data_IF_045302723109
#
_entry.id   IF_045302723109
#
_cell.length_a   1.000
_cell.length_b   1.000
_cell.length_c   1.000
_cell.angle_alpha   90.00
_cell.angle_beta   90.00
_cell.angle_gamma   90.00
#
_symmetry.space_group_name_H-M   'P 1'
#
loop_
_entity.id
_entity.type
_entity.pdbx_description
1 polymer ?
#
# COMPACT_ATOMS: atom_id res chain seq x y z
N UNK A 1 -11.27 -1.91 -24.63
CA UNK A 1 -9.90 -1.61 -24.65
C UNK A 1 -9.15 -1.16 -23.75
N UNK A 2 -8.53 -1.78 -22.52
CA UNK A 2 -7.88 -1.68 -21.41
C UNK A 2 -7.33 0.12 -21.70
N UNK A 3 -7.69 1.17 -21.13
CA UNK A 3 -7.60 2.71 -21.35
C UNK A 3 -6.51 2.92 -20.07
N UNK A 4 -5.44 3.51 -19.95
CA UNK A 4 -4.57 3.71 -18.92
C UNK A 4 -3.65 4.88 -19.65
N UNK A 5 -3.90 6.54 -18.38
CA UNK A 5 -3.19 7.80 -18.47
C UNK A 5 -2.03 7.65 -17.83
N UNK A 6 -1.12 8.48 -17.84
CA UNK A 6 0.07 8.23 -17.18
C UNK A 6 0.20 9.93 -17.02
N UNK A 7 0.13 10.46 -15.87
CA UNK A 7 0.30 11.88 -15.43
C UNK A 7 1.61 11.80 -14.16
N UNK A 8 2.78 12.62 -14.89
CA UNK A 8 3.95 12.53 -14.21
C UNK A 8 3.77 13.52 -13.25
N UNK A 9 4.45 13.12 -12.07
CA UNK A 9 4.34 14.04 -10.76
C UNK A 9 5.06 15.00 -10.51
N UNK A 10 5.59 16.40 -10.14
CA UNK A 10 6.87 17.15 -9.83
C UNK A 10 8.00 16.57 -8.97
N UNK A 11 7.54 15.91 -7.90
CA UNK A 11 8.02 15.42 -6.80
C UNK A 11 8.71 13.67 -7.17
N UNK A 12 8.86 13.11 -8.95
CA UNK A 12 9.08 11.94 -9.13
C UNK A 12 7.43 11.03 -8.66
N UNK A 13 7.60 9.93 -9.79
CA UNK A 13 6.42 9.29 -9.77
C UNK A 13 5.45 9.56 -10.57
N UNK A 14 4.14 8.74 -10.52
CA UNK A 14 3.25 9.27 -11.31
C UNK A 14 1.81 8.34 -10.85
N UNK A 15 0.84 9.35 -11.72
CA UNK A 15 -0.99 8.42 -11.33
C UNK A 15 -0.94 8.04 -12.89
N UNK A 16 -1.12 6.94 -12.40
CA UNK A 16 -2.16 6.47 -13.71
C UNK A 16 -3.50 6.62 -13.13
N UNK A 17 -4.32 7.23 -14.45
CA UNK A 17 -6.16 6.40 -14.50
C UNK A 17 -6.15 4.90 -15.41
N UNK A 18 -6.99 4.62 -14.94
CA UNK A 18 -7.43 3.44 -15.32
C UNK A 18 -8.35 3.30 -15.91
N UNK A 19 -8.93 2.62 -16.57
CA UNK A 19 -10.44 2.63 -17.36
C UNK A 19 -10.54 1.34 -18.11
N UNK A 20 -11.84 1.44 -18.34
CA UNK A 20 -12.35 0.04 -19.04
C UNK A 20 -11.65 -1.16 -18.61
N UNK A 21 -11.17 -1.43 -17.42
CA UNK A 21 -11.34 -2.63 -16.67
C UNK A 21 -12.64 -3.23 -15.49
N UNK A 22 -13.42 -3.16 -16.32
CA UNK A 22 -14.78 -3.90 -15.68
C UNK A 22 -14.21 -4.83 -15.13
N UNK A 23 -15.33 -4.97 -13.88
CA UNK A 23 -15.34 -6.10 -13.12
C UNK A 23 -13.89 -6.28 -11.85
N UNK A 24 -14.06 -7.23 -11.26
CA UNK A 24 -12.89 -7.43 -9.97
C UNK A 24 -11.56 -7.62 -10.81
N UNK A 25 -10.22 -6.84 -10.31
CA UNK A 25 -9.11 -7.14 -10.56
C UNK A 25 -8.78 -8.67 -10.54
N UNK A 26 -7.59 -9.43 -10.94
CA UNK A 26 -7.15 -10.27 -11.06
C UNK A 26 -6.44 -10.74 -9.35
N UNK A 27 -6.12 -9.65 -8.91
CA UNK A 27 -5.27 -9.49 -7.52
C UNK A 27 -6.38 -8.33 -6.69
N UNK A 28 -7.35 -8.88 -5.95
CA UNK A 28 -7.98 -8.68 -5.06
C UNK A 28 -8.60 -9.14 -3.83
N UNK A 29 -8.92 -7.77 -3.04
CA UNK A 29 -9.58 -8.40 -1.67
C UNK A 29 -11.02 -8.69 -2.31
N UNK A 30 -11.69 -9.49 -1.19
CA UNK A 30 -13.22 -10.21 -1.25
C UNK A 30 -13.59 -10.10 0.38
N UNK A 31 -14.67 -9.86 0.36
CA UNK A 31 -15.24 -9.98 1.70
C UNK A 31 -16.37 -10.81 1.35
N UNK A 32 -16.96 -10.82 2.81
CA UNK A 32 -18.64 -11.77 3.18
C UNK A 32 -18.78 -11.67 4.78
N UNK A 33 -19.01 -10.65 5.61
CA UNK A 33 -19.16 -10.80 6.56
C UNK A 33 -17.86 -9.99 7.15
N UNK A 34 -17.63 -10.60 8.37
CA UNK A 34 -16.82 -10.93 9.05
C UNK A 34 -15.29 -11.58 8.28
N UNK A 35 -15.21 -12.44 7.31
CA UNK A 35 -14.48 -13.18 6.18
C UNK A 35 -14.23 -12.05 5.25
N UNK A 36 -12.39 -11.97 5.61
CA UNK A 36 -11.63 -11.15 4.13
C UNK A 36 -10.48 -12.63 3.55
N UNK A 37 -10.54 -12.00 2.23
CA UNK A 37 -10.15 -13.39 1.57
C UNK A 37 -9.29 -12.71 0.49
N UNK A 38 -8.07 -12.45 0.12
CA UNK A 38 -7.14 -12.11 -0.67
C UNK A 38 -6.76 -13.12 -1.72
N UNK A 39 -7.12 -12.65 -3.07
CA UNK A 39 -7.04 -13.26 -4.21
C UNK A 39 -6.22 -13.24 -5.15
N UNK A 40 -5.58 -14.21 -5.95
CA UNK A 40 -5.01 -13.61 -7.18
C UNK A 40 -4.99 -14.99 -8.42
N UNK A 41 -5.80 -14.26 -9.38
CA UNK A 41 -6.04 -15.49 -10.43
C UNK A 41 -6.87 -16.67 -10.17
N UNK A 42 -7.47 -16.29 -9.15
CA UNK A 42 -8.81 -17.60 -8.68
C UNK A 42 -7.98 -18.26 -7.76
N UNK A 43 -6.64 -17.75 -7.16
CA UNK A 43 -5.89 -18.51 -6.29
C UNK A 43 -6.26 -17.77 -4.92
N UNK A 44 -6.54 -18.84 -3.54
CA UNK A 44 -6.33 -17.81 -2.15
C UNK A 44 -5.53 -17.54 -2.03
N UNK A 45 -4.63 -16.58 -1.67
CA UNK A 45 -3.68 -16.14 -1.29
C UNK A 45 -3.35 -15.68 0.59
N UNK A 46 -4.39 -15.23 1.14
CA UNK A 46 -4.71 -14.79 2.07
C UNK A 46 -6.07 -15.18 3.01
N UNK A 47 -6.51 -15.60 4.31
CA UNK A 47 -7.52 -15.49 4.71
C UNK A 47 -7.69 -14.84 5.51
N UNK A 48 -8.70 -13.95 5.99
CA UNK A 48 -8.63 -12.99 7.38
C UNK A 48 -10.17 -13.15 7.55
N UNK A 49 -10.19 -13.14 8.95
CA UNK A 49 -11.27 -12.99 9.43
C UNK A 49 -11.32 -11.80 10.91
N UNK A 50 -12.35 -10.78 10.45
CA UNK A 50 -12.67 -9.80 12.03
C UNK A 50 -13.21 -10.27 12.99
N UNK A 51 -12.62 -10.58 14.15
CA UNK A 51 -12.89 -10.46 15.10
C UNK A 51 -13.33 -9.58 16.12
N UNK A 52 -14.37 -9.33 17.31
CA UNK A 52 -14.55 -8.46 18.28
C UNK A 52 -15.97 -7.71 18.11
N UNK A 53 -16.67 -7.55 19.18
CA UNK A 53 -17.79 -6.66 18.72
C UNK A 53 -17.95 -5.13 19.46
N UNK A 54 -16.65 -4.47 19.40
CA UNK A 54 -16.45 -3.19 19.47
C UNK A 54 -15.48 -2.50 18.58
N UNK A 55 -15.31 -1.57 18.94
CA UNK A 55 -14.49 -0.25 18.17
C UNK A 55 -12.96 -0.85 17.92
N UNK A 56 -12.89 -1.96 18.59
CA UNK A 56 -11.41 -2.94 18.57
C UNK A 56 -11.49 -4.24 18.02
N UNK A 57 -11.92 -4.02 16.61
CA UNK A 57 -11.71 -5.69 16.07
C UNK A 57 -10.03 -6.17 15.87
N UNK A 58 -10.19 -7.01 16.07
CA UNK A 58 -8.86 -8.14 15.58
C UNK A 58 -8.59 -8.80 14.18
N UNK A 59 -8.10 -7.95 13.30
CA UNK A 59 -8.01 -8.83 11.96
C UNK A 59 -7.39 -10.37 12.33
N UNK A 60 -7.82 -11.12 12.18
CA UNK A 60 -6.56 -12.61 12.58
C UNK A 60 -6.66 -12.84 10.66
N UNK A 61 -5.21 -12.78 10.37
CA UNK A 61 -4.96 -13.45 8.80
C UNK A 61 -3.83 -14.95 9.06
N UNK A 62 -4.41 -15.08 8.06
CA UNK A 62 -3.64 -16.78 7.54
C UNK A 62 -3.14 -16.60 6.31
N UNK A 63 -1.83 -16.19 5.78
CA UNK A 63 -0.98 -16.78 4.70
C UNK A 63 -1.09 -18.28 4.01
N UNK A 64 -1.09 -18.12 2.81
CA UNK A 64 -2.00 -19.33 1.97
C UNK A 64 -0.43 -19.16 1.04
N UNK A 65 0.30 -20.19 0.04
CA UNK A 65 1.44 -20.17 -0.39
C UNK A 65 0.76 -20.20 -1.53
N UNK A 66 1.80 -19.51 -2.52
CA UNK A 66 1.22 -19.36 -3.92
C UNK A 66 0.82 -17.95 -4.31
N UNK A 67 0.97 -16.91 -4.11
CA UNK A 67 1.66 -15.77 -4.74
C UNK A 67 2.64 -15.60 -5.55
N UNK A 68 2.31 -14.76 -6.72
CA UNK A 68 3.26 -14.66 -8.09
C UNK A 68 3.67 -13.38 -7.86
N UNK A 69 4.53 -12.49 -8.59
CA UNK A 69 5.34 -11.72 -8.18
C UNK A 69 3.93 -10.57 -9.77
N UNK A 70 3.77 -9.62 -9.71
CA UNK A 70 2.50 -9.23 -10.87
C UNK A 70 3.81 -8.61 -11.66
N UNK A 71 5.24 -8.28 -11.41
CA UNK A 71 6.14 -8.13 -12.25
C UNK A 71 7.14 -9.02 -12.44
N UNK A 72 7.76 -8.85 -13.69
CA UNK A 72 8.56 -9.62 -14.20
C UNK A 72 10.04 -9.43 -13.46
N UNK A 73 10.92 -10.75 -13.74
CA UNK A 73 11.82 -10.50 -13.07
C UNK A 73 13.20 -9.38 -13.07
N UNK A 74 13.35 -9.17 -12.28
CA UNK A 74 14.54 -7.88 -12.47
C UNK A 74 16.04 -8.54 -12.61
N UNK A 75 16.29 -8.18 -13.89
CA UNK A 75 17.69 -8.64 -14.42
C UNK A 75 18.50 -7.89 -13.83
N UNK A 76 19.83 -7.95 -13.46
CA UNK A 76 21.46 -7.33 -13.08
C UNK A 76 21.82 -6.12 -13.84
N UNK A 77 21.19 -6.18 -15.04
CA UNK A 77 21.77 -5.40 -16.21
C UNK A 77 20.61 -3.93 -15.83
N UNK A 78 19.48 -4.85 -15.57
CA UNK A 78 18.13 -3.45 -15.42
C UNK A 78 18.60 -2.86 -13.94
N UNK A 79 19.01 -3.77 -13.09
CA UNK A 79 19.32 -2.97 -11.40
C UNK A 79 20.34 -1.41 -12.02
N UNK A 80 21.08 -1.92 -12.83
CA UNK A 80 22.30 -1.30 -12.63
C UNK A 80 22.01 -0.30 -14.18
N UNK A 81 20.64 0.27 -14.51
CA UNK A 81 20.75 0.85 -16.07
C UNK A 81 19.68 2.45 -14.89
N UNK A 82 20.45 3.59 -15.36
CA UNK A 82 19.34 4.35 -14.86
C UNK A 82 17.95 4.01 -15.17
N UNK A 83 16.96 4.43 -14.54
CA UNK A 83 15.52 4.63 -14.79
C UNK A 83 14.80 5.36 -13.86
N UNK A 84 13.24 5.48 -14.16
CA UNK A 84 12.15 5.62 -13.09
C UNK A 84 11.71 4.48 -12.92
N UNK A 85 11.90 4.04 -11.96
CA UNK A 85 11.45 2.85 -11.24
C UNK A 85 9.43 2.91 -10.86
N UNK A 86 9.07 4.23 -10.75
CA UNK A 86 7.49 4.06 -11.04
C UNK A 86 7.04 3.84 -12.28
N UNK A 87 7.78 4.45 -13.58
CA UNK A 87 7.38 4.20 -14.62
C UNK A 87 7.62 3.14 -15.22
N UNK A 88 8.31 2.74 -14.91
CA UNK A 88 8.85 1.06 -14.93
C UNK A 88 8.11 -0.21 -14.73
N UNK A 89 7.42 0.42 -12.96
CA UNK A 89 6.65 -0.57 -12.39
C UNK A 89 5.42 -0.43 -13.12
N UNK A 90 4.81 1.03 -13.35
CA UNK A 90 3.41 0.85 -14.25
C UNK A 90 3.27 0.15 -15.01
N UNK A 91 4.39 0.54 -16.55
CA UNK A 91 4.12 -0.30 -17.22
C UNK A 91 3.91 -1.93 -17.36
N UNK A 92 4.65 -2.62 -16.34
CA UNK A 92 4.46 -3.94 -15.89
C UNK A 92 3.36 -4.33 -15.32
N UNK A 93 2.99 -3.01 -14.57
CA UNK A 93 1.29 -4.01 -14.17
C UNK A 93 0.28 -3.27 -14.73
N UNK A 94 0.30 -2.47 -15.75
CA UNK A 94 -0.52 -2.61 -16.95
C UNK A 94 -0.49 -3.70 -17.83
N UNK A 95 0.47 -4.31 -18.19
CA UNK A 95 0.73 -5.71 -18.65
C UNK A 95 0.48 -6.60 -18.19
N UNK A 96 0.38 -7.03 -16.99
CA UNK A 96 0.40 -8.08 -15.89
C UNK A 96 -0.95 -8.64 -16.26
N UNK A 97 -1.00 -9.61 -16.37
CA UNK A 97 -2.58 -10.67 -16.11
C UNK A 97 -3.00 -10.25 -14.68
N UNK A 98 -2.54 -10.89 -13.30
CA UNK A 98 -2.50 -11.01 -12.36
C UNK A 98 -2.17 -9.25 -11.53
N UNK A 99 -2.45 -8.12 -12.04
CA UNK A 99 -2.40 -7.01 -11.32
C UNK A 99 -3.90 -6.44 -10.82
N UNK A 100 -2.83 -5.66 -9.15
CA UNK A 100 -3.92 -5.47 -8.29
C UNK A 100 -5.42 -4.24 -9.34
N UNK A 101 -4.41 -3.56 -10.33
CA UNK A 101 -5.44 -2.46 -10.78
C UNK A 101 -6.97 -2.43 -11.57
N UNK A 102 -7.87 -1.96 -11.15
CA UNK A 102 -8.73 -1.89 -11.63
C UNK A 102 -9.15 -0.20 -12.20
N UNK A 103 -9.97 0.10 -12.37
CA UNK A 103 -10.75 1.49 -13.19
C UNK A 103 -10.34 2.64 -11.74
N UNK A 104 -10.07 3.69 -11.71
CA UNK A 104 -9.96 4.71 -11.16
C UNK A 104 -8.39 4.92 -11.24
N UNK A 105 -7.57 5.66 -9.95
CA UNK A 105 -6.39 6.43 -10.06
C UNK A 105 -6.01 5.76 -8.73
N UNK A 106 -4.57 5.28 -9.62
CA UNK A 106 -3.53 4.71 -8.80
C UNK A 106 -2.30 5.87 -8.85
N UNK A 107 -1.67 6.17 -7.41
CA UNK A 107 -0.64 6.49 -7.42
C UNK A 107 0.99 5.52 -7.36
N UNK A 108 1.59 5.81 -8.02
CA UNK A 108 2.95 5.38 -8.08
C UNK A 108 4.16 5.76 -7.58
N UNK A 109 4.50 6.14 -6.35
CA UNK A 109 5.42 6.60 -6.18
C UNK A 109 6.76 6.02 -5.19
N UNK A 110 8.54 6.89 -5.20
CA UNK A 110 9.05 6.62 -4.36
C UNK A 110 9.21 6.83 -3.15
N UNK A 111 8.81 6.02 -1.96
CA UNK A 111 9.22 6.26 -0.39
C UNK A 111 10.50 5.55 -0.17
N UNK A 112 11.09 6.51 0.65
CA UNK A 112 12.31 6.51 1.40
C UNK A 112 12.03 6.81 2.80
N UNK A 113 11.27 7.09 3.19
CA UNK A 113 10.90 7.71 4.57
C UNK A 113 9.62 6.68 5.63
N UNK A 114 10.14 6.20 6.37
CA UNK A 114 8.69 5.35 6.68
C UNK A 114 8.82 5.69 8.22
N UNK A 115 7.90 5.39 8.83
CA UNK A 115 7.71 5.56 10.43
C UNK A 115 8.86 4.69 10.89
N UNK A 116 9.16 4.81 12.43
CA UNK A 116 10.24 3.62 12.83
C UNK A 116 9.39 2.58 12.59
N UNK A 117 10.19 1.32 13.21
CA UNK A 117 9.51 0.11 12.88
C UNK A 117 9.25 -0.98 11.84
N UNK A 118 8.56 -0.07 10.79
CA UNK A 118 7.89 -0.75 9.46
C UNK A 118 8.58 -1.92 8.95
N UNK A 119 10.01 -1.44 8.71
CA UNK A 119 11.48 -2.21 8.60
C UNK A 119 11.94 -3.46 9.52
N UNK A 120 11.75 -3.15 10.50
CA UNK A 120 12.16 -3.67 11.80
C UNK A 120 10.76 -4.76 12.80
N UNK A 121 10.59 -4.40 13.72
CA UNK A 121 9.26 -4.70 14.42
C UNK A 121 8.33 -5.11 13.78
N UNK A 122 7.63 -4.30 12.35
CA UNK A 122 6.74 -4.52 12.28
C UNK A 122 7.04 -5.06 10.52
N UNK A 123 8.08 -5.24 10.27
CA UNK A 123 7.93 -5.93 8.81
C UNK A 123 8.16 -7.99 9.49
N UNK A 124 7.08 -8.39 8.46
CA UNK A 124 6.50 -9.56 9.30
C UNK A 124 7.41 -10.95 8.88
N UNK A 125 8.60 -10.83 9.56
CA UNK A 125 9.38 -12.03 8.72
C UNK A 125 9.40 -13.68 8.93
N UNK A 126 8.59 -13.22 9.37
CA UNK A 126 7.91 -15.13 10.20
C UNK A 126 6.60 -14.74 10.37
N UNK A 127 5.74 -15.68 10.01
CA UNK A 127 4.39 -15.87 10.19
C UNK A 127 3.82 -16.98 11.63
N UNK A 128 3.78 -16.83 12.60
CA UNK A 128 3.63 -18.41 13.45
C UNK A 128 2.69 -19.24 12.88
N UNK A 129 3.10 -20.17 12.47
CA UNK A 129 1.76 -21.62 11.86
C UNK A 129 1.10 -20.86 10.76
N UNK A 130 1.84 -19.70 10.00
CA UNK A 130 1.18 -18.93 9.12
C UNK A 130 0.09 -17.90 9.10
N UNK A 131 -0.39 -17.46 10.58
CA UNK A 131 -0.89 -17.06 11.20
C UNK A 131 -0.52 -15.41 11.82
N UNK A 132 -1.22 -14.46 11.80
CA UNK A 132 -0.63 -13.34 11.73
C UNK A 132 -2.33 -12.38 12.95
N UNK A 133 -2.39 -11.73 13.87
CA UNK A 133 -3.52 -10.93 15.00
C UNK A 133 -3.05 -9.83 14.26
N UNK A 134 -3.56 -8.88 13.51
CA UNK A 134 -3.54 -7.06 13.41
C UNK A 134 -4.79 -6.63 14.20
N UNK A 135 -4.40 -5.81 15.38
CA UNK A 135 -5.28 -4.95 16.26
C UNK A 135 -5.59 -3.84 15.05
N UNK A 136 -7.34 -3.21 15.38
CA UNK A 136 -7.61 -1.83 14.82
C UNK A 136 -7.19 -1.32 15.69
N UNK A 137 -6.61 -0.06 15.29
CA UNK A 137 -6.29 1.54 16.41
C UNK A 137 -5.08 1.35 16.75
N UNK A 138 -4.45 0.52 16.66
CA UNK A 138 -3.02 0.55 17.50
C UNK A 138 -1.96 1.38 16.35
N UNK A 139 -2.48 1.34 14.83
CA UNK A 139 -1.45 1.86 14.03
C UNK A 139 -0.37 1.18 13.61
N UNK A 140 -0.28 -0.25 13.06
CA UNK A 140 0.24 -1.27 12.81
C UNK A 140 0.32 -0.71 11.26
N UNK A 141 1.93 -0.24 11.02
CA UNK A 141 2.47 0.40 9.76
C UNK A 141 2.68 -0.64 9.20
N UNK A 142 3.03 -1.61 9.49
CA UNK A 142 4.06 -2.60 8.84
C UNK A 142 3.70 -3.26 7.30
N UNK A 143 4.88 -4.43 7.07
CA UNK A 143 5.14 -4.68 6.14
C UNK A 143 4.68 -6.13 5.96
N UNK A 144 3.40 -6.88 4.80
CA UNK A 144 3.75 -8.35 5.20
C UNK A 144 3.97 -8.81 3.71
N UNK A 145 4.62 -9.75 3.77
CA UNK A 145 5.09 -10.39 2.82
C UNK A 145 4.22 -11.87 2.27
N UNK A 146 3.92 -11.46 1.11
CA UNK A 146 3.09 -12.52 0.71
C UNK A 146 3.49 -13.96 0.31
N UNK A 147 4.76 -14.00 0.60
CA UNK A 147 5.24 -15.56 0.64
C UNK A 147 6.32 -15.76 1.46
N UNK A 148 7.06 -16.70 1.56
CA UNK A 148 7.81 -17.47 2.64
C UNK A 148 8.81 -16.32 1.91
N UNK A 149 9.63 -15.68 3.10
CA UNK A 149 10.67 -15.26 3.06
C UNK A 149 11.56 -16.08 2.74
N UNK A 150 12.98 -16.04 1.65
CA UNK A 150 13.94 -16.63 1.93
C UNK A 150 15.29 -16.48 2.75
N UNK A 151 16.01 -17.59 3.08
CA UNK A 151 16.91 -17.52 4.11
C UNK A 151 18.06 -16.40 3.45
N UNK A 152 18.57 -15.17 4.41
CA UNK A 152 19.30 -14.64 4.37
C UNK A 152 20.63 -15.52 3.47
N UNK A 153 21.18 -16.98 3.67
CA UNK A 153 21.99 -17.63 3.49
C UNK A 153 21.89 -17.95 1.44
N UNK A 154 20.24 -17.87 1.05
CA UNK A 154 19.78 -18.17 -0.55
C UNK A 154 20.55 -17.54 -1.61
N UNK A 155 20.75 -18.17 -2.54
CA UNK A 155 22.02 -17.83 -3.49
C UNK A 155 21.48 -16.64 -4.03
N UNK A 156 20.37 -16.31 -4.27
CA UNK A 156 19.46 -15.01 -4.47
C UNK A 156 19.66 -14.04 -4.02
N UNK A 157 19.38 -14.45 -2.50
CA UNK A 157 19.33 -13.43 -1.35
C UNK A 157 21.00 -12.89 -1.66
N UNK A 158 22.28 -13.47 -1.19
CA UNK A 158 23.37 -13.47 -1.06
C UNK A 158 24.04 -12.10 -2.77
N UNK A 159 23.28 -12.41 -3.75
CA UNK A 159 23.41 -12.09 -5.07
C UNK A 159 23.10 -10.29 -5.06
N UNK A 160 21.64 -10.32 -4.39
CA UNK A 160 20.96 -9.09 -4.20
C UNK A 160 21.81 -8.53 -3.08
N UNK A 161 22.68 -8.85 -1.98
CA UNK A 161 23.13 -7.86 -0.83
C UNK A 161 24.27 -7.10 -1.84
N UNK A 162 25.17 -7.95 -3.15
CA UNK A 162 25.69 -7.17 -3.52
C UNK A 162 25.15 -5.91 -4.51
N UNK A 163 24.32 -5.68 -4.46
CA UNK A 163 22.86 -4.78 -5.05
C UNK A 163 22.61 -3.76 -4.36
N UNK A 164 22.81 -4.19 -3.21
CA UNK A 164 22.31 -3.30 -1.91
C UNK A 164 23.70 -2.16 -1.35
N UNK A 165 24.73 -3.05 -1.62
CA UNK A 165 26.37 -2.48 -1.11
C UNK A 165 25.93 -1.48 -1.94
N UNK A 166 25.97 -1.60 -3.24
CA UNK A 166 26.34 -0.91 -4.47
C UNK A 166 25.54 0.00 -4.91
N UNK A 167 24.41 0.53 -3.88
CA UNK A 167 23.36 1.14 -4.24
C UNK A 167 22.46 1.43 -5.18
N UNK A 168 22.27 -0.29 -6.02
CA UNK A 168 22.07 -0.81 -7.63
C UNK A 168 20.85 -1.67 -7.16
N UNK A 169 20.59 -1.76 -6.03
CA UNK A 169 18.94 -2.54 -6.03
C UNK A 169 17.94 -1.69 -6.45
N UNK A 170 16.96 -2.50 -7.24
CA UNK A 170 16.18 -2.78 -7.68
C UNK A 170 14.62 -2.14 -6.64
N UNK A 171 14.01 -1.35 -6.43
CA UNK A 171 12.80 -0.82 -5.45
C UNK A 171 11.79 -2.44 -4.80
N UNK A 172 11.59 -2.82 -4.40
CA UNK A 172 10.49 -3.58 -4.06
C UNK A 172 9.36 -3.00 -4.16
N UNK A 173 8.39 -3.43 -4.53
CA UNK A 173 7.22 -2.77 -5.02
C UNK A 173 6.06 -3.30 -3.73
N UNK A 174 5.12 -2.27 -3.05
CA UNK A 174 4.51 -2.48 -2.03
C UNK A 174 3.39 -1.85 -2.52
N UNK A 175 2.43 -2.71 -1.97
CA UNK A 175 0.67 -1.86 -1.87
C UNK A 175 0.09 -2.11 -1.00
N UNK A 176 -0.12 -0.33 -0.43
CA UNK A 176 -1.17 0.03 0.44
C UNK A 176 -2.25 -0.74 0.74
N UNK A 177 -2.64 -0.77 1.83
CA UNK A 177 -4.12 -1.53 2.23
C UNK A 177 -4.79 -0.91 3.38
N UNK A 178 -5.96 0.08 3.00
CA UNK A 178 -5.75 0.68 3.88
C UNK A 178 -6.77 0.42 5.27
N UNK A 179 -7.56 -0.85 5.01
CA UNK A 179 -8.41 -1.49 6.10
C UNK A 179 -7.45 -2.37 6.98
N UNK A 180 -5.86 -2.38 6.74
CA UNK A 180 -4.69 -3.16 6.99
C UNK A 180 -3.76 -2.04 7.86
N UNK A 181 -4.22 -0.55 7.29
CA UNK A 181 -3.23 0.42 7.80
C UNK A 181 -1.63 0.04 7.60
N UNK A 182 -1.26 -0.34 6.26
CA UNK A 182 -0.09 -0.97 6.14
C UNK A 182 0.06 -1.48 5.00
N UNK A 183 1.27 -2.05 4.24
CA UNK A 183 1.32 -2.82 2.61
C UNK A 183 1.85 -4.20 2.35
N UNK A 184 0.87 -4.38 1.71
CA UNK A 184 1.51 -5.67 0.80
C UNK A 184 2.94 -5.95 0.08
N UNK A 185 3.47 -7.06 0.37
CA UNK A 185 4.89 -7.17 -0.87
C UNK A 185 4.38 -7.90 -1.87
N UNK A 186 4.44 -7.27 -2.66
CA UNK A 186 3.74 -7.82 -3.78
C UNK A 186 5.34 -8.13 -4.81
N UNK A 187 6.18 -7.58 -4.44
CA UNK A 187 7.57 -8.13 -5.27
C UNK A 187 8.92 -7.69 -4.61
N UNK A 188 9.55 -8.37 -5.32
CA UNK A 188 11.27 -7.78 -4.30
C UNK A 188 11.51 -8.72 -2.62
N UNK A 189 10.51 -10.16 -2.40
CA UNK A 189 10.60 -10.19 -1.28
C UNK A 189 12.31 -10.37 -0.86
N UNK A 190 12.91 -11.21 -1.99
CA UNK A 190 14.22 -11.25 -1.89
C UNK A 190 15.39 -10.27 -1.58
N UNK A 191 15.25 -9.11 -2.11
CA UNK A 191 15.71 -7.69 -2.26
C UNK A 191 15.38 -6.98 -0.89
N UNK A 192 14.07 -7.33 -0.24
CA UNK A 192 13.82 -6.46 1.06
C UNK A 192 14.67 -7.21 2.02
N UNK A 193 14.53 -9.04 1.73
CA UNK A 193 15.67 -9.91 2.71
C UNK A 193 16.98 -8.72 2.78
N UNK A 194 17.55 -8.82 1.35
CA UNK A 194 19.19 -8.65 1.15
C UNK A 194 19.50 -6.81 1.42
N UNK A 195 18.52 -5.85 1.83
CA UNK A 195 18.69 -4.83 1.96
C UNK A 195 18.98 -4.87 3.82
N UNK A 196 17.77 -5.25 4.32
CA UNK A 196 18.06 -5.52 5.77
C UNK A 196 19.24 -5.84 5.96
N UNK A 197 19.25 -7.25 5.48
CA UNK A 197 20.80 -7.74 6.45
C UNK A 197 22.66 -7.26 5.63
N UNK A 198 22.00 -6.32 4.70
CA UNK A 198 23.12 -5.22 4.69
C UNK A 198 22.88 -3.97 5.82
N UNK A 199 22.03 -4.17 6.76
CA UNK A 199 21.69 -2.97 7.36
C UNK A 199 20.69 -1.80 6.89
N UNK A 200 20.33 -1.96 5.81
CA UNK A 200 19.71 -0.47 5.16
C UNK A 200 18.40 -0.93 5.39
N UNK A 201 17.46 0.35 4.81
CA UNK A 201 15.73 -0.08 4.23
C UNK A 201 15.68 -0.09 2.85
N UNK A 202 15.26 -1.14 2.66
CA UNK A 202 14.72 -1.35 0.91
C UNK A 202 14.59 -0.01 0.51
N UNK A 203 14.87 0.21 -0.66
CA UNK A 203 14.11 1.05 -1.23
C UNK A 203 13.15 0.39 -2.51
N UNK A 204 11.89 1.44 -1.95
CA UNK A 204 10.55 1.02 -2.43
C UNK A 204 9.25 1.91 -3.74
N UNK A 205 9.18 1.43 -4.33
CA UNK A 205 7.79 1.96 -4.71
C UNK A 205 6.45 1.54 -4.09
N UNK A 206 5.55 2.47 -4.15
CA UNK A 206 4.82 2.09 -3.16
C UNK A 206 3.28 1.99 -3.91
N UNK A 207 2.27 1.15 -4.33
CA UNK A 207 1.11 1.34 -5.45
C UNK A 207 0.33 1.73 -3.97
N UNK A 208 -0.60 2.88 -4.38
CA UNK A 208 -1.56 3.69 -3.37
C UNK A 208 -2.59 3.37 -4.35
N UNK A 209 -4.44 3.32 -3.84
CA UNK A 209 -5.48 3.76 -4.66
C UNK A 209 -5.41 5.39 -3.85
N UNK A 210 -6.07 6.21 -5.02
CA UNK A 210 -6.19 7.68 -4.64
C UNK A 210 -7.62 7.80 -5.40
N UNK A 211 -8.01 9.05 -4.16
CA UNK A 211 -9.73 9.65 -4.75
C UNK A 211 -9.59 9.71 -6.48
N UNK A 212 -10.67 9.42 -6.87
CA UNK A 212 -11.00 9.95 -8.39
C UNK A 212 -11.29 11.42 -8.33
N UNK A 213 -11.48 11.85 -9.70
CA UNK A 213 -11.70 12.55 -10.05
C UNK A 213 -12.89 13.72 -9.01
N UNK A 214 -13.84 12.99 -9.22
CA UNK A 214 -15.30 13.78 -8.52
C UNK A 214 -15.05 13.67 -6.91
N UNK A 215 -14.23 12.94 -6.30
CA UNK A 215 -14.35 13.12 -5.07
C UNK A 215 -13.08 13.47 -4.13
N UNK A 216 -12.26 14.41 -5.24
CA UNK A 216 -11.12 15.04 -4.52
C UNK A 216 -11.49 16.48 -5.09
N UNK A 217 -12.51 16.48 -6.08
CA UNK A 217 -12.68 18.08 -6.51
C UNK A 217 -14.42 18.52 -5.27
N UNK A 218 -14.95 17.45 -5.18
CA UNK A 218 -15.86 17.46 -3.68
C UNK A 218 -15.12 17.93 -2.50
N UNK A 219 -14.09 16.95 -1.99
CA UNK A 219 -13.06 17.87 -0.99
C UNK A 219 -12.64 19.15 -0.96
N UNK A 220 -12.11 19.43 -2.34
CA UNK A 220 -11.71 20.78 -2.33
C UNK A 220 -12.98 21.94 -2.31
N UNK A 221 -13.93 21.21 -2.89
CA UNK A 221 -15.24 22.41 -2.67
C UNK A 221 -15.50 22.48 -1.46
N UNK A 222 -15.11 22.03 -0.80
CA UNK A 222 -15.74 21.93 1.18
C UNK A 222 -14.78 22.47 1.55
N UNK A 223 -13.28 21.92 1.46
CA UNK A 223 -12.48 22.52 1.86
C UNK A 223 -12.14 24.33 1.48
N UNK A 224 -12.80 24.93 0.41
CA UNK A 224 -12.33 25.81 -0.43
C UNK A 224 -13.72 26.94 0.52
N UNK A 225 -14.97 26.05 0.95
CA UNK A 225 -15.97 26.68 1.54
C UNK A 225 -15.73 27.32 2.81
N UNK A 226 -14.95 26.20 3.69
CA UNK A 226 -14.76 26.36 5.11
C UNK A 226 -13.77 27.31 5.21
N UNK A 227 -12.68 27.03 4.28
CA UNK A 227 -11.42 28.46 3.95
C UNK A 227 -11.71 30.17 4.15
N UNK A 228 -13.08 29.63 2.77
CA UNK A 228 -13.91 31.33 2.85
C UNK A 228 -14.38 31.72 4.56
N UNK A 229 -15.17 30.85 4.82
CA UNK A 229 -16.08 31.17 6.04
C UNK A 229 -14.87 31.56 7.17
N UNK A 230 -13.83 30.87 7.33
CA UNK A 230 -12.85 31.27 8.51
C UNK A 230 -11.96 32.26 8.19
N UNK A 231 -11.94 32.76 6.87
CA UNK A 231 -11.30 34.14 6.24
C UNK A 231 -12.16 35.65 6.37
N UNK A 232 -13.81 34.98 6.48
CA UNK A 232 -14.88 35.95 6.44
C UNK A 232 -14.71 36.55 7.90
N UNK A 233 -14.20 36.04 8.55
CA UNK A 233 -14.58 37.14 10.30
C UNK A 233 -13.55 37.70 10.31
N UNK A 234 -14.27 38.90 10.79
CA UNK A 234 -13.14 40.04 11.50
C UNK A 234 -12.24 39.68 12.05
N UNK A 235 -10.89 39.80 12.20
CA UNK A 235 -9.83 39.59 13.04
C UNK A 235 -10.14 40.42 14.08
N UNK A 236 -10.55 39.95 15.22
CA UNK A 236 -10.57 40.51 16.38
C UNK A 236 -9.46 41.72 16.94
N UNK A 237 -8.58 41.17 16.62
CA UNK A 237 -7.61 41.76 16.69
C UNK A 237 -6.26 42.40 15.66
N UNK A 238 -5.94 43.90 15.97
CA UNK A 238 -5.59 44.75 14.92
C UNK A 238 -3.90 44.34 14.79
N UNK A 239 -4.07 44.78 13.42
CA UNK A 239 -2.74 44.13 12.44
C UNK A 239 -1.38 44.03 13.50
N UNK A 240 -0.90 43.00 13.66
CA UNK A 240 0.16 42.92 14.18
C UNK A 240 1.00 41.91 13.26
N UNK A 241 2.57 42.27 13.26
CA UNK A 241 3.61 41.29 12.89
C UNK A 241 3.28 39.45 13.24
N UNK A 242 2.65 39.31 14.01
CA UNK A 242 2.32 38.06 14.68
C UNK A 242 0.81 37.92 13.72
N UNK A 243 0.06 38.62 14.08
CA UNK A 243 -1.24 38.30 12.72
C UNK A 243 -0.53 38.00 11.74
N UNK A 244 -0.23 39.02 10.93
CA UNK A 244 0.53 38.62 9.81
C UNK A 244 1.33 36.93 9.39
N UNK A 245 2.16 36.77 9.84
CA UNK A 245 2.45 35.20 10.06
C UNK A 245 1.75 34.44 10.06
N UNK A 246 0.46 34.32 11.40
CA UNK A 246 -0.39 33.49 11.29
C UNK A 246 -1.45 33.45 9.85
N UNK A 247 -1.35 34.41 9.61
CA UNK A 247 -2.43 34.47 8.30
C UNK A 247 -1.35 33.67 7.16
N UNK A 248 -0.30 34.08 6.99
CA UNK A 248 0.71 33.65 5.80
C UNK A 248 0.60 31.80 6.09
N UNK A 249 0.95 31.50 7.27
CA UNK A 249 0.99 30.20 7.37
C UNK A 249 0.18 29.41 7.28
N UNK A 250 -1.17 30.16 7.65
CA UNK A 250 -2.81 29.33 7.55
C UNK A 250 -2.81 29.23 5.80
N UNK A 251 -2.40 30.24 4.98
CA UNK A 251 -3.00 30.54 3.41
C UNK A 251 -1.80 29.66 3.29
N UNK A 252 -0.76 29.51 3.26
CA UNK A 252 0.51 28.48 2.55
C UNK A 252 -0.26 26.64 3.13
N UNK A 253 -0.88 26.64 4.67
CA UNK A 253 -0.96 25.37 5.14
C UNK A 253 -2.49 24.90 3.88
N UNK A 254 -3.41 26.03 3.70
CA UNK A 254 -4.60 25.73 2.68
C UNK A 254 -4.40 24.79 1.25
N UNK A 255 -3.18 26.05 0.76
CA UNK A 255 -2.63 25.89 -0.41
C UNK A 255 -1.67 24.45 -0.41
N UNK A 256 -1.13 24.26 0.58
CA UNK A 256 -0.62 22.89 0.49
C UNK A 256 -1.97 21.52 0.66
N UNK A 257 -2.54 21.99 1.59
CA UNK A 257 -3.71 20.77 1.52
C UNK A 257 -4.87 20.56 0.11
N UNK A 258 -4.95 22.14 -0.42
CA UNK A 258 -5.55 21.63 -1.63
C UNK A 258 -4.67 21.19 -2.98
N UNK A 259 -3.45 21.46 -3.03
CA UNK A 259 -3.00 20.76 -4.16
C UNK A 259 -2.55 19.41 -3.37
N UNK A 260 -2.36 18.72 -2.18
CA UNK A 260 -2.20 17.47 -1.79
C UNK A 260 -3.52 16.44 -2.29
N UNK A 261 -4.95 17.23 -2.43
CA UNK A 261 -6.07 16.32 -1.97
C UNK A 261 -6.27 15.31 -3.57
N UNK A 262 -5.82 15.61 -4.15
CA UNK A 262 -5.86 14.68 -5.49
C UNK A 262 -5.03 13.56 -5.64
N UNK A 263 -4.61 13.20 -4.41
CA UNK A 263 -3.41 12.47 -3.99
C UNK A 263 -3.18 11.89 -3.12
N UNK A 264 -4.73 11.92 -2.13
CA UNK A 264 -4.98 11.66 -0.88
C UNK A 264 -5.67 9.94 -1.00
N UNK A 265 -4.96 9.23 -0.23
CA UNK A 265 -5.11 7.86 -0.37
C UNK A 265 -6.94 7.56 -0.29
N UNK A 266 -7.13 6.58 -1.33
CA UNK A 266 -8.49 6.49 -1.39
C UNK A 266 -8.28 4.95 -0.42
N UNK A 267 -9.89 4.34 0.11
CA UNK A 267 -10.04 3.11 0.64
C UNK A 267 -9.80 1.80 -0.27
N UNK A 268 -9.25 1.03 -0.01
CA UNK A 268 -8.83 -0.05 -0.63
C UNK A 268 -10.39 -1.09 -1.12
N UNK A 269 -10.68 -1.11 -2.28
CA UNK A 269 -11.91 -2.00 -3.03
C UNK A 269 -11.61 -3.55 -2.45
N UNK A 270 -12.66 -3.47 -2.24
CA UNK A 270 -13.35 -5.19 -1.52
C UNK A 270 -14.44 -5.57 -2.63
N UNK A 271 -14.31 -6.73 -3.03
CA UNK A 271 -15.45 -6.76 -3.82
C UNK A 271 -16.04 -8.34 -2.85
N UNK A 272 -17.94 -8.69 -3.41
CA UNK A 272 -18.25 -9.58 -2.35
C UNK A 272 -17.66 -11.22 -2.73
N UNK A 273 -17.47 -11.48 -2.09
CA UNK A 273 -16.63 -12.93 -1.69
C UNK A 273 -17.75 -14.06 -2.37
N UNK A 274 -17.13 -14.52 -3.45
CA UNK A 274 -18.40 -15.21 -4.40
C UNK A 274 -18.05 -16.62 -4.16
N UNK A 275 -19.43 -16.98 -3.24
CA UNK A 275 -19.47 -18.42 -2.74
C UNK A 275 -19.03 -19.68 -3.43
N UNK A 276 -18.38 -20.08 -3.16
CA UNK A 276 -17.59 -21.49 -3.40
C UNK A 276 -18.02 -22.46 -2.08
N UNK A 277 -18.39 -23.39 -2.08
CA UNK A 277 -18.36 -24.44 -0.89
C UNK A 277 -16.96 -24.17 -0.48
N UNK A 278 -16.49 -24.63 -0.67
CA UNK A 278 -14.62 -24.91 -0.70
C UNK A 278 -13.99 -23.67 0.07
N UNK A 279 -14.13 -22.71 0.14
CA UNK A 279 -14.10 -21.65 0.83
C UNK A 279 -14.88 -21.14 2.26
N UNK A 280 -15.61 -22.40 2.36
CA UNK A 280 -16.62 -22.02 3.70
C UNK A 280 -16.07 -22.95 4.52
N UNK A 281 -15.50 -24.15 4.38
CA UNK A 281 -14.89 -24.66 5.67
C UNK A 281 -13.31 -24.63 5.80
N UNK A 282 -13.47 -23.21 6.51
CA UNK A 282 -12.39 -22.91 7.56
C UNK A 282 -12.29 -24.26 8.44
N UNK A 283 -11.19 -24.93 8.74
CA UNK A 283 -11.23 -25.95 10.19
C UNK A 283 -10.97 -24.85 11.18
N UNK A 284 -11.73 -25.49 12.59
CA UNK A 284 -12.02 -24.87 12.92
C UNK A 284 -10.50 -24.72 14.16
N UNK A 285 -11.08 -23.24 14.07
CA UNK A 285 -9.53 -22.58 15.19
C UNK A 285 -9.74 -23.49 16.53
N UNK A 286 -8.56 -24.10 16.64
CA UNK A 286 -8.70 -24.79 18.16
C UNK A 286 -7.66 -23.80 18.88
N UNK A 287 -8.24 -23.27 20.10
CA UNK A 287 -8.08 -22.36 20.81
C UNK A 287 -6.49 -22.59 21.54
N UNK A 288 -5.70 -21.94 21.70
CA UNK A 288 -4.45 -22.24 22.10
C UNK A 288 -5.41 -21.08 23.47
N UNK A 289 -5.63 -21.95 24.35
CA UNK A 289 -5.90 -21.13 25.57
C UNK A 289 -4.20 -20.66 25.70
N UNK A 290 -3.85 -19.11 26.32
CA UNK A 290 -2.93 -18.81 26.72
C UNK A 290 -2.84 -18.33 27.98
N UNK A 291 -3.14 -18.79 29.46
CA UNK A 291 -3.36 -19.15 30.73
C UNK A 291 -1.54 -18.28 30.91
N UNK A 292 -1.74 -17.29 32.11
CA UNK A 292 -1.16 -17.05 32.95
C UNK A 292 -0.57 -15.53 32.33
#
# INVERSE_FOLDING_TARGET
MKRTIREPLPGGGLVLAVSDRPGPPPLRFEADGERRLLRQGGRPLMLGRLEGDGCCHVLRVRRLDGHRSPLPPVRAQTMRAPGDWPHRYARWLEDADESPLHDGRWLLGERSRFQPGVWTEDFVTGWPDGRLDLFCGGGWHGVLPLRRLSSPDASRVKAYRKHAREGTLAPVLLWWVSFLDGWLLLDGHDRAVAALEEGGVPPCVVLTRVQDDEQWRHGAAEMTEWYRRETAEPAEHPASPGAERMRAARDEGYASALASLSYEEAPTEVWPLAGTPADRDDPPVDGVSISG
#
